data_IF_232717393884
#
_entry.id   IF_232717393884
#
_cell.length_a   1.000
_cell.length_b   1.000
_cell.length_c   1.000
_cell.angle_alpha   90.00
_cell.angle_beta   90.00
_cell.angle_gamma   90.00
#
_symmetry.space_group_name_H-M   'P 1'
#
loop_
_entity.id
_entity.type
_entity.pdbx_description
1 polymer ?
#
# COMPACT_ATOMS: atom_id res chain seq x y z
N UNK A 1 -13.37 9.15 -9.94
CA UNK A 1 -13.56 7.56 -8.72
C UNK A 1 -12.98 6.61 -9.44
N UNK A 2 -12.07 6.32 -8.67
CA UNK A 2 -11.49 5.22 -9.17
C UNK A 2 -12.90 3.33 -8.77
N UNK A 3 -13.13 3.18 -10.07
CA UNK A 3 -14.17 1.89 -9.73
C UNK A 3 -13.01 0.88 -9.00
N UNK A 4 -14.35 0.22 -8.43
CA UNK A 4 -13.59 -1.07 -7.29
C UNK A 4 -13.14 -2.16 -8.60
N UNK A 5 -12.17 -2.51 -8.89
CA UNK A 5 -12.09 -2.89 -9.72
C UNK A 5 -11.17 -4.61 -9.37
N UNK A 6 -11.24 -4.95 -7.90
CA UNK A 6 -10.61 -6.42 -7.21
C UNK A 6 -11.70 -7.20 -7.93
N UNK A 7 -10.80 -8.30 -8.37
CA UNK A 7 -11.65 -9.80 -8.57
C UNK A 7 -12.48 -10.27 -7.25
N UNK A 8 -13.56 -10.54 -7.68
CA UNK A 8 -14.89 -11.32 -6.75
C UNK A 8 -14.02 -12.44 -5.87
N UNK A 9 -13.09 -13.09 -5.98
CA UNK A 9 -12.44 -14.32 -5.44
C UNK A 9 -11.12 -13.44 -4.48
N UNK A 10 -11.04 -12.48 -4.56
CA UNK A 10 -10.03 -11.62 -3.64
C UNK A 10 -10.64 -10.34 -2.81
N UNK A 11 -11.90 -10.50 -2.23
CA UNK A 11 -13.06 -9.83 -1.80
C UNK A 11 -13.19 -10.69 -1.23
N UNK A 12 -13.28 -12.15 -1.35
CA UNK A 12 -13.83 -13.59 -0.02
C UNK A 12 -12.69 -13.13 0.91
N UNK A 13 -13.17 -12.56 2.59
CA UNK A 13 -12.72 -13.39 3.67
C UNK A 13 -12.36 -14.91 4.23
N UNK A 14 -12.30 -15.32 5.29
CA UNK A 14 -12.30 -16.44 6.11
C UNK A 14 -14.15 -16.14 6.23
N UNK A 15 -15.10 -14.84 6.50
CA UNK A 15 -16.09 -15.13 7.18
C UNK A 15 -17.17 -14.11 6.45
N UNK A 16 -18.37 -14.64 5.91
CA UNK A 16 -19.14 -13.55 5.37
C UNK A 16 -19.37 -12.06 5.62
N UNK A 17 -19.63 -12.24 6.73
CA UNK A 17 -19.94 -10.78 7.61
C UNK A 17 -19.04 -9.60 7.28
N UNK A 18 -17.53 -10.30 7.17
CA UNK A 18 -16.45 -9.48 7.00
C UNK A 18 -15.62 -9.38 5.93
N UNK A 19 -16.04 -9.04 4.53
CA UNK A 19 -15.52 -8.72 3.13
C UNK A 19 -14.48 -8.32 2.92
N UNK A 20 -13.44 -8.50 2.60
CA UNK A 20 -12.16 -7.40 2.12
C UNK A 20 -12.86 -6.45 1.50
N UNK A 21 -12.40 -5.04 1.41
CA UNK A 21 -12.42 -3.72 0.72
C UNK A 21 -11.00 -3.51 0.23
N UNK A 22 -11.43 -2.97 -1.09
CA UNK A 22 -10.54 -2.12 -1.86
C UNK A 22 -10.02 -0.82 -1.25
N UNK A 23 -9.65 -0.71 -0.39
CA UNK A 23 -8.94 1.39 0.07
C UNK A 23 -8.01 1.03 -0.17
N UNK A 24 -7.60 2.15 -0.96
CA UNK A 24 -5.94 2.23 -1.27
C UNK A 24 -6.00 3.62 -1.83
N UNK A 25 -4.19 4.17 -2.28
CA UNK A 25 -4.04 5.20 -3.17
C UNK A 25 -3.84 4.93 -4.87
N UNK A 26 -5.06 4.66 -4.90
CA UNK A 26 -5.73 4.52 -6.35
C UNK A 26 -5.38 5.40 -7.56
N UNK A 27 -5.60 6.47 -6.95
CA UNK A 27 -5.17 7.58 -8.28
C UNK A 27 -3.51 7.17 -8.76
N UNK A 28 -2.71 7.30 -7.25
CA UNK A 28 -1.19 7.49 -7.65
C UNK A 28 -0.71 5.98 -8.06
N UNK A 29 -1.75 4.89 -7.58
CA UNK A 29 -0.68 3.68 -8.44
C UNK A 29 -0.69 3.83 -9.66
N UNK A 30 -2.16 3.96 -10.16
CA UNK A 30 -2.43 3.49 -11.56
C UNK A 30 -1.65 4.99 -12.43
N UNK A 31 -1.61 6.23 -11.89
CA UNK A 31 -0.56 7.31 -12.42
C UNK A 31 0.94 6.81 -12.58
N UNK A 32 1.24 6.12 -11.47
CA UNK A 32 2.58 5.80 -11.18
C UNK A 32 2.92 4.23 -12.14
N UNK A 33 1.90 3.74 -12.61
CA UNK A 33 2.11 2.18 -13.48
C UNK A 33 1.97 2.73 -14.66
N UNK A 34 1.19 3.62 -15.04
CA UNK A 34 1.31 3.96 -16.54
C UNK A 34 2.50 4.87 -17.14
N UNK A 35 3.18 5.87 -16.20
CA UNK A 35 3.88 5.91 -16.33
C UNK A 35 4.98 5.51 -16.38
N UNK A 36 5.26 4.39 -15.62
CA UNK A 36 6.40 3.41 -15.47
C UNK A 36 6.22 2.66 -16.61
N UNK A 37 5.34 2.30 -17.26
CA UNK A 37 4.70 1.81 -18.74
C UNK A 37 5.28 2.33 -19.66
N UNK A 38 4.85 3.97 -19.72
CA UNK A 38 5.41 4.73 -21.23
C UNK A 38 7.18 4.56 -20.52
N UNK A 39 7.71 4.83 -19.64
CA UNK A 39 9.07 4.63 -19.74
C UNK A 39 9.85 4.03 -20.54
N UNK A 40 9.30 2.40 -20.23
CA UNK A 40 9.67 0.78 -20.86
C UNK A 40 9.35 0.70 -21.68
N UNK A 41 8.38 1.58 -22.85
CA UNK A 41 7.76 0.97 -23.85
C UNK A 41 6.87 -0.10 -24.01
N UNK A 42 6.09 0.01 -22.82
CA UNK A 42 4.74 -1.23 -22.77
C UNK A 42 3.72 -0.87 -22.40
N UNK A 43 2.77 -1.58 -23.25
CA UNK A 43 1.11 -0.79 -22.89
C UNK A 43 0.46 -1.26 -21.24
N UNK A 44 0.15 -0.27 -20.95
CA UNK A 44 -0.24 -0.34 -19.31
C UNK A 44 -1.35 -1.90 -19.30
N UNK A 45 -2.55 -1.69 -20.10
CA UNK A 45 -3.33 -2.57 -20.16
C UNK A 45 -3.19 -4.03 -20.93
N UNK A 46 -1.40 -4.38 -20.83
CA UNK A 46 -1.03 -5.41 -21.03
C UNK A 46 -0.17 -5.82 -20.13
N UNK A 47 0.58 -4.86 -19.09
CA UNK A 47 1.80 -5.33 -17.74
C UNK A 47 0.71 -6.00 -16.87
N UNK A 48 1.79 -6.23 -16.50
CA UNK A 48 1.42 -7.51 -14.61
C UNK A 48 2.19 -6.47 -13.73
N UNK A 49 1.47 -5.79 -12.87
CA UNK A 49 2.55 -4.92 -12.10
C UNK A 49 2.28 -5.42 -10.22
N UNK A 50 3.66 -4.87 -9.47
CA UNK A 50 2.96 -5.34 -8.26
C UNK A 50 3.39 -3.58 -7.81
N UNK A 51 2.70 -2.48 -7.02
CA UNK A 51 2.47 -1.36 -7.07
C UNK A 51 2.69 -1.52 -5.31
N UNK A 52 3.65 -1.05 -4.83
CA UNK A 52 3.61 -0.46 -3.43
C UNK A 52 3.35 1.12 -3.34
N UNK A 53 2.45 1.87 -2.95
CA UNK A 53 2.58 3.17 -2.29
C UNK A 53 3.37 2.86 -0.70
N UNK A 54 3.96 4.16 -0.69
CA UNK A 54 4.21 4.07 0.74
C UNK A 54 4.49 5.02 1.20
N UNK A 55 2.92 5.35 1.97
CA UNK A 55 2.64 6.84 2.69
C UNK A 55 2.42 6.88 4.20
N UNK A 56 1.83 7.51 4.80
CA UNK A 56 0.81 7.34 6.14
C UNK A 56 0.24 6.09 5.96
N UNK A 57 -0.42 5.77 5.41
CA UNK A 57 -0.90 4.46 5.09
C UNK A 57 -0.19 3.72 4.14
N UNK A 58 -0.34 2.34 3.91
CA UNK A 58 0.47 1.65 2.82
C UNK A 58 -0.27 0.42 2.09
N UNK A 59 -0.30 1.03 0.37
CA UNK A 59 -1.57 0.27 -0.08
C UNK A 59 -0.19 -0.84 -1.02
N UNK A 60 -0.45 -1.65 -1.30
CA UNK A 60 0.30 -3.23 -2.28
C UNK A 60 -1.01 -3.72 -2.91
N UNK A 61 -0.51 -3.60 -4.30
CA UNK A 61 -1.73 -3.70 -4.76
C UNK A 61 -1.00 -4.56 -6.56
N UNK A 62 -2.40 -5.82 -7.01
CA UNK A 62 -1.80 -6.28 -7.88
C UNK A 62 -2.38 -5.67 -9.07
N UNK A 63 -1.53 -5.42 -9.97
CA UNK A 63 -2.13 -4.60 -11.28
C UNK A 63 -1.99 -5.73 -12.13
N UNK A 64 -3.09 -6.31 -12.87
CA UNK A 64 -3.16 -7.32 -14.05
C UNK A 64 -4.09 -6.72 -15.22
N UNK A 65 -3.25 -6.31 -16.32
CA UNK A 65 -3.73 -5.91 -17.53
C UNK A 65 -4.66 -4.71 -17.36
N UNK A 66 -3.88 -3.47 -16.71
CA UNK A 66 -4.77 -2.13 -16.83
C UNK A 66 -5.61 -2.13 -15.21
N UNK A 67 -6.03 -3.79 -14.76
CA UNK A 67 -7.11 -3.37 -13.67
C UNK A 67 -6.38 -3.92 -12.38
N UNK A 68 -6.27 -3.36 -11.24
CA UNK A 68 -6.26 -3.67 -9.84
C UNK A 68 -7.11 -4.48 -9.52
N UNK A 69 -6.28 -5.75 -9.59
CA UNK A 69 -7.23 -7.28 -9.08
C UNK A 69 -7.45 -7.85 -7.90
N UNK A 70 -6.24 -7.27 -6.80
CA UNK A 70 -5.86 -7.67 -5.42
C UNK A 70 -5.69 -6.21 -4.74
N UNK A 71 -5.39 -6.13 -3.95
CA UNK A 71 -5.16 -4.80 -2.83
C UNK A 71 -5.26 -5.50 -1.69
N UNK A 72 -4.73 -4.38 -0.69
CA UNK A 72 -4.89 -4.37 0.92
C UNK A 72 -5.27 -3.14 0.90
N UNK A 73 -6.65 -3.29 2.32
CA UNK A 73 -6.92 -2.15 2.60
C UNK A 73 -6.16 -1.08 3.55
N UNK A 74 -5.51 -0.24 3.22
CA UNK A 74 -4.95 0.64 3.76
C UNK A 74 -5.08 1.52 4.72
N UNK A 75 -6.86 1.39 5.19
CA UNK A 75 -7.08 2.39 6.24
C UNK A 75 -6.78 1.48 7.56
N UNK A 76 -8.02 0.48 7.59
CA UNK A 76 -8.30 -0.20 8.70
C UNK A 76 -8.17 -1.75 8.63
N UNK A 77 -6.91 -2.26 9.39
CA UNK A 77 -6.82 -3.43 9.70
C UNK A 77 -6.39 -4.90 8.63
N UNK A 78 -5.97 -4.33 7.30
CA UNK A 78 -5.53 -4.89 6.22
C UNK A 78 -4.36 -5.03 6.01
N UNK A 79 -3.35 -5.59 5.58
CA UNK A 79 -1.45 -5.39 4.99
C UNK A 79 -0.95 -5.21 5.86
N UNK A 80 0.25 -4.28 5.45
CA UNK A 80 1.58 -4.23 6.36
C UNK A 80 0.89 -3.08 7.41
N UNK A 81 1.77 -2.88 8.44
CA UNK A 81 1.35 -1.89 9.60
C UNK A 81 1.95 -0.27 8.76
N UNK A 82 1.40 0.72 9.01
CA UNK A 82 2.19 1.79 8.37
C UNK A 82 2.98 3.15 9.42
N UNK A 83 3.12 4.13 9.10
CA UNK A 83 3.24 5.25 10.20
C UNK A 83 2.12 5.46 10.76
N UNK A 84 0.89 5.73 10.49
CA UNK A 84 -0.87 5.98 10.79
C UNK A 84 -1.24 4.88 11.23
N UNK A 85 -0.84 3.64 10.76
CA UNK A 85 -1.95 2.13 10.17
C UNK A 85 -1.30 1.25 11.41
N UNK A 86 -2.64 0.47 12.22
CA UNK A 86 -2.16 -0.55 12.62
C UNK A 86 -1.75 -1.99 11.58
N UNK A 87 -2.38 -1.72 10.04
CA UNK A 87 -2.28 -2.90 9.53
C UNK A 87 -3.04 -4.23 10.19
N UNK A 88 -2.66 -5.67 9.41
CA UNK A 88 -3.59 -6.72 10.11
C UNK A 88 -2.81 -6.79 11.65
N UNK A 89 -3.74 -7.10 11.95
CA UNK A 89 -3.94 -7.38 13.89
C UNK A 89 -4.00 -8.92 13.64
N UNK A 90 -3.46 -9.57 14.95
CA UNK A 90 -3.81 -10.94 15.39
C UNK A 90 -5.23 -10.50 15.77
N UNK A 91 -6.19 -11.33 15.12
CA UNK A 91 -8.26 -11.29 15.60
C UNK A 91 -8.37 -11.55 16.80
N UNK A 92 -7.53 -12.52 17.70
CA UNK A 92 -7.83 -12.96 18.65
C UNK A 92 -7.65 -11.75 19.73
N UNK A 93 -6.62 -11.33 19.74
CA UNK A 93 -6.07 -10.58 20.23
C UNK A 93 -6.54 -8.78 20.51
N UNK A 94 -7.26 -8.69 19.27
CA UNK A 94 -7.94 -7.05 18.64
C UNK A 94 -9.44 -7.71 19.63
N UNK A 95 -10.23 -8.59 19.49
CA UNK A 95 -11.27 -9.28 20.12
C UNK A 95 -11.46 -9.44 21.83
N UNK A 96 -10.14 -9.74 22.05
CA UNK A 96 -10.15 -9.41 23.27
C UNK A 96 -9.65 -8.16 24.17
N UNK A 97 -9.62 -7.06 23.03
CA UNK A 97 -9.15 -5.60 23.33
C UNK A 97 -10.53 -5.04 23.14
N UNK A 98 -11.52 -5.24 22.80
CA UNK A 98 -12.65 -4.63 22.39
C UNK A 98 -13.63 -5.22 23.42
N UNK A 99 -13.34 -6.02 24.16
CA UNK A 99 -14.30 -6.77 24.87
C UNK A 99 -13.47 -6.55 26.57
N UNK A 100 -12.39 -5.96 26.72
CA UNK A 100 -11.45 -5.44 27.60
C UNK A 100 -11.78 -4.55 28.54
N UNK A 101 -13.22 -4.08 28.62
CA UNK A 101 -13.62 -3.16 29.24
C UNK A 101 -12.80 -1.45 29.45
N UNK A 102 -11.06 -1.40 28.67
CA UNK A 102 -10.17 -0.57 28.67
C UNK A 102 -10.47 0.58 28.02
N UNK A 103 -11.03 -0.37 26.79
CA UNK A 103 -10.76 1.09 25.51
C UNK A 103 -12.47 1.04 25.05
N UNK A 104 -12.92 2.06 24.54
CA UNK A 104 -13.98 2.11 23.89
C UNK A 104 -13.98 1.86 22.35
N UNK A 105 -15.21 2.29 21.14
CA UNK A 105 -15.19 1.46 20.02
C UNK A 105 -14.03 3.26 19.47
N UNK A 106 -14.52 3.82 19.67
CA UNK A 106 -13.44 5.22 19.25
C UNK A 106 -12.38 4.98 19.89
N UNK A 107 -11.94 4.49 20.31
CA UNK A 107 -10.24 4.17 20.94
C UNK A 107 -9.67 2.82 19.71
N UNK A 108 -10.61 2.10 19.73
CA UNK A 108 -10.44 1.08 18.93
C UNK A 108 -9.86 1.40 17.52
N UNK A 109 -10.65 2.10 17.03
CA UNK A 109 -10.58 2.93 15.69
C UNK A 109 -9.74 3.77 15.42
N UNK A 110 -9.16 4.14 16.42
CA UNK A 110 -8.05 5.27 16.29
C UNK A 110 -6.78 4.84 16.62
N UNK A 111 -7.04 3.57 17.01
CA UNK A 111 -5.55 2.18 17.43
C UNK A 111 -5.15 1.64 15.57
N UNK A 112 -7.10 1.30 15.02
CA UNK A 112 -6.61 0.94 14.15
C UNK A 112 -6.03 2.25 12.46
N UNK A 113 -6.53 3.40 12.96
CA UNK A 113 -6.13 4.24 11.55
C UNK A 113 -6.11 5.63 12.62
N UNK A 114 -4.86 6.24 12.58
CA UNK A 114 -4.39 7.27 13.18
C UNK A 114 -3.48 7.24 14.04
N UNK A 115 -3.50 6.67 15.35
CA UNK A 115 -2.46 6.25 16.37
C UNK A 115 -1.83 4.52 16.34
N UNK A 116 -1.79 4.05 15.41
CA UNK A 116 -1.04 2.53 15.05
C UNK A 116 0.16 2.80 14.54
N UNK A 117 0.77 1.58 14.17
CA UNK A 117 1.86 1.85 13.57
C UNK A 117 2.97 2.39 14.17
N UNK A 118 4.29 2.99 13.17
CA UNK A 118 5.00 4.01 14.18
C UNK A 118 4.45 4.68 15.35
N UNK A 119 3.24 5.49 15.15
CA UNK A 119 2.77 6.37 16.14
C UNK A 119 2.82 5.53 17.32
N UNK A 120 2.17 4.72 17.20
CA UNK A 120 1.75 3.31 18.16
C UNK A 120 3.71 3.00 19.25
N UNK A 121 4.33 2.69 17.95
CA UNK A 121 5.74 1.78 18.82
C UNK A 121 6.25 2.77 19.26
N UNK A 122 6.42 4.33 18.02
CA UNK A 122 7.71 5.24 18.85
C UNK A 122 7.08 6.51 18.78
N UNK A 123 5.75 6.61 18.41
CA UNK A 123 5.42 8.35 19.19
C UNK A 123 5.62 9.07 18.06
N UNK A 124 6.00 8.75 16.58
CA UNK A 124 5.92 9.84 15.31
C UNK A 124 5.68 8.96 14.49
N UNK A 125 4.84 9.48 13.17
CA UNK A 125 4.58 9.59 12.04
C UNK A 125 5.85 9.65 10.99
N UNK A 126 6.74 10.30 11.59
CA UNK A 126 8.15 10.99 10.91
C UNK A 126 9.18 9.96 10.84
N UNK A 127 9.03 9.74 9.15
CA UNK A 127 10.42 8.71 8.91
C UNK A 127 11.78 9.58 8.95
N UNK A 128 11.52 10.87 9.09
CA UNK A 128 13.22 11.54 9.01
C UNK A 128 13.24 11.42 10.80
N UNK A 129 12.30 11.36 11.59
CA UNK A 129 12.51 11.39 12.84
C UNK A 129 13.12 9.94 13.55
N UNK A 130 12.47 8.95 13.22
CA UNK A 130 13.18 7.19 12.99
C UNK A 130 13.84 7.45 12.61
N UNK A 131 14.65 7.73 11.01
CA UNK A 131 15.87 7.54 11.10
C UNK A 131 16.85 8.09 11.76
N UNK A 132 16.93 9.60 12.19
CA UNK A 132 17.50 9.73 13.40
C UNK A 132 17.67 9.17 14.34
N UNK A 133 16.74 9.09 15.03
CA UNK A 133 16.97 8.28 16.40
C UNK A 133 18.20 6.71 16.16
N UNK A 134 17.42 5.78 14.88
CA UNK A 134 18.41 4.91 14.47
C UNK A 134 19.57 5.20 14.33
N UNK A 135 19.96 6.29 13.80
CA UNK A 135 21.42 7.03 13.28
C UNK A 135 22.11 7.42 15.01
N UNK A 136 21.13 7.82 16.11
CA UNK A 136 21.74 7.60 17.93
C UNK A 136 21.97 6.30 18.04
N UNK A 137 21.81 5.12 17.64
CA UNK A 137 22.11 4.10 18.14
C UNK A 137 20.17 3.45 19.02
N UNK A 138 19.08 4.02 18.46
CA UNK A 138 17.65 3.70 19.20
C UNK A 138 17.60 2.47 18.52
N UNK A 139 17.56 1.08 19.12
CA UNK A 139 17.53 -0.39 18.32
C UNK A 139 16.23 -0.68 18.90
N UNK A 140 15.24 0.01 19.29
CA UNK A 140 13.70 -0.16 19.03
C UNK A 140 13.21 0.51 17.78
N UNK A 141 13.46 1.84 17.74
CA UNK A 141 13.31 2.15 16.56
C UNK A 141 13.94 1.52 15.03
N UNK A 142 15.03 0.67 14.79
CA UNK A 142 15.38 0.49 13.71
C UNK A 142 14.57 -1.08 13.72
N UNK A 143 14.20 -1.65 14.98
CA UNK A 143 13.64 -3.17 15.25
C UNK A 143 11.94 -2.73 13.99
N UNK A 144 11.23 -1.47 15.02
CA UNK A 144 9.82 -1.19 14.38
C UNK A 144 9.93 -0.67 13.04
N UNK A 145 11.08 -0.29 12.37
CA UNK A 145 10.87 0.42 10.75
C UNK A 145 11.26 -1.24 10.13
N UNK A 146 12.28 -2.05 10.44
CA UNK A 146 12.82 -2.95 9.79
C UNK A 146 11.69 -4.04 9.60
N UNK A 147 10.43 -3.81 11.07
CA UNK A 147 9.30 -4.93 10.92
C UNK A 147 8.34 -4.42 9.88
N UNK A 148 8.56 -3.11 9.69
CA UNK A 148 7.08 -2.33 8.47
C UNK A 148 7.87 -2.59 7.20
N UNK A 149 9.13 -2.81 7.09
CA UNK A 149 9.79 -2.94 5.90
C UNK A 149 9.66 -4.36 5.54
N UNK A 150 9.28 -5.20 6.33
CA UNK A 150 9.52 -6.55 6.12
C UNK A 150 7.51 -6.98 6.36
N UNK A 151 6.74 -6.45 6.53
CA UNK A 151 5.16 -6.23 6.09
C UNK A 151 5.50 -5.89 4.88
N UNK A 152 5.96 -5.07 4.53
CA UNK A 152 5.81 -4.52 2.95
C UNK A 152 6.20 -5.75 2.43
N UNK A 153 7.12 -6.46 2.67
CA UNK A 153 7.71 -7.42 1.46
C UNK A 153 7.01 -8.38 1.57
N UNK A 154 6.51 -8.71 2.78
CA UNK A 154 5.51 -10.11 2.25
C UNK A 154 4.49 -10.05 1.66
N UNK A 155 3.94 -8.48 1.85
CA UNK A 155 2.38 -8.33 0.97
C UNK A 155 2.81 -8.26 -0.09
N UNK A 156 4.25 -7.58 -0.74
CA UNK A 156 4.62 -7.71 -2.31
C UNK A 156 4.40 -9.23 -2.43
N UNK A 157 5.25 -9.67 -1.87
CA UNK A 157 5.44 -11.33 -2.31
C UNK A 157 3.88 -11.73 -2.32
N UNK A 158 2.80 -11.49 -1.82
CA UNK A 158 1.30 -11.89 -1.75
C UNK A 158 0.62 -11.44 -3.07
N UNK A 159 1.02 -10.35 -3.31
CA UNK A 159 0.47 -9.81 -4.56
C UNK A 159 0.72 -9.98 -5.71
N UNK A 160 2.41 -10.56 -5.71
CA UNK A 160 2.94 -11.75 -7.07
C UNK A 160 2.55 -13.12 -7.25
N UNK A 161 2.13 -13.26 -6.39
CA UNK A 161 1.45 -14.68 -6.32
C UNK A 161 0.12 -14.39 -6.72
N UNK A 162 -0.59 -13.25 -6.26
CA UNK A 162 -2.13 -13.37 -6.87
C UNK A 162 -1.89 -13.26 -8.35
N UNK A 163 -0.64 -12.50 -8.75
CA UNK A 163 -0.56 -12.34 -10.32
C UNK A 163 0.18 -13.66 -11.07
N UNK A 164 0.46 -15.36 -10.38
CA UNK A 164 0.61 -16.28 -10.46
C UNK A 164 2.57 -16.09 -10.62
N UNK A 165 3.40 -15.39 -9.81
CA UNK A 165 4.28 -14.96 -10.67
C UNK A 165 4.99 -14.74 -11.66
N UNK A 166 3.61 -14.02 -12.48
CA UNK A 166 4.32 -13.20 -14.02
C UNK A 166 4.33 -11.83 -13.65
N UNK A 167 5.16 -11.01 -12.74
CA UNK A 167 5.41 -10.02 -12.72
C UNK A 167 6.18 -8.92 -13.61
N UNK A 168 5.95 -7.82 -14.04
CA UNK A 168 7.12 -7.03 -15.31
C UNK A 168 7.69 -6.50 -14.28
N UNK A 169 7.44 -5.92 -13.01
CA UNK A 169 7.98 -4.72 -12.36
C UNK A 169 7.50 -4.71 -10.91
N UNK A 170 8.05 -4.25 -10.00
CA UNK A 170 7.59 -4.20 -8.60
C UNK A 170 7.93 -2.41 -8.87
N UNK A 171 7.19 -1.58 -8.09
CA UNK A 171 6.84 -0.40 -8.03
C UNK A 171 6.25 0.40 -6.69
N UNK A 172 8.07 0.85 -6.55
CA UNK A 172 7.49 1.88 -5.36
C UNK A 172 7.68 3.39 -5.40
N UNK A 173 6.21 3.77 -4.91
CA UNK A 173 5.94 4.98 -4.93
C UNK A 173 5.51 5.39 -3.46
N UNK A 174 5.01 6.82 -3.05
CA UNK A 174 4.75 7.64 -2.56
C UNK A 174 5.51 8.33 -1.73
N UNK A 175 5.62 9.47 -0.22
CA UNK A 175 6.60 9.82 0.62
C UNK A 175 8.14 9.18 0.91
N UNK A 176 7.52 7.98 1.35
CA UNK A 176 8.60 6.76 2.07
C UNK A 176 9.48 6.14 0.94
N UNK A 177 9.27 6.31 -0.46
CA UNK A 177 9.93 5.93 -1.26
C UNK A 177 10.99 6.86 -1.24
N UNK A 178 11.02 7.87 -0.75
CA UNK A 178 12.37 8.68 -0.82
C UNK A 178 13.63 8.22 0.30
N UNK A 179 13.27 7.21 1.19
CA UNK A 179 13.60 6.79 2.02
C UNK A 179 14.91 5.71 1.60
N UNK A 180 15.99 5.97 1.36
CA UNK A 180 17.18 5.10 0.70
C UNK A 180 17.10 3.80 1.01
N UNK A 181 17.16 3.69 3.01
CA UNK A 181 17.49 2.53 3.43
C UNK A 181 15.64 1.55 3.77
N UNK A 182 14.92 2.10 2.85
CA UNK A 182 13.40 1.62 3.35
C UNK A 182 13.45 1.17 1.72
N UNK A 183 13.66 1.33 0.68
CA UNK A 183 13.80 1.46 -0.65
C UNK A 183 14.89 -0.27 -0.70
N UNK A 184 16.29 0.22 -0.19
CA UNK A 184 17.20 -0.62 -0.31
C UNK A 184 16.83 -1.87 0.45
N UNK A 185 16.21 -2.43 1.65
CA UNK A 185 15.71 -3.16 2.36
C UNK A 185 14.45 -3.89 1.11
N UNK A 186 13.63 -3.68 1.31
CA UNK A 186 12.79 -3.71 -0.01
C UNK A 186 13.15 -4.77 -1.15
N UNK A 187 14.36 -3.80 -1.68
CA UNK A 187 14.86 -3.95 -2.81
C UNK A 187 15.65 -5.06 -2.57
N UNK A 188 16.17 -5.32 -1.75
CA UNK A 188 16.77 -6.91 -1.20
C UNK A 188 16.08 -7.89 -0.93
N UNK A 189 15.16 -7.86 -0.28
CA UNK A 189 13.90 -8.96 -0.79
C UNK A 189 13.18 -9.39 -1.87
N UNK A 190 12.84 -8.27 -2.64
CA UNK A 190 11.72 -8.65 -3.66
C UNK A 190 12.56 -8.33 -5.20
N UNK A 191 13.73 -8.10 -5.32
CA UNK A 191 14.49 -8.23 -6.61
C UNK A 191 14.83 -10.04 -7.17
N UNK A 192 14.18 -10.78 -6.74
CA UNK A 192 14.03 -12.07 -7.30
C UNK A 192 12.51 -12.13 -7.62
N UNK A 193 11.63 -10.91 -7.37
CA UNK A 193 10.10 -11.54 -7.91
C UNK A 193 10.29 -10.88 -9.69
N UNK A 194 10.98 -9.44 -9.76
CA UNK A 194 10.93 -8.88 -10.91
C UNK A 194 11.88 -7.43 -10.75
N UNK A 195 12.01 -6.55 -11.35
CA UNK A 195 12.85 -5.17 -11.76
C UNK A 195 12.33 -4.00 -10.48
N UNK A 196 12.97 -3.84 -9.72
CA UNK A 196 12.21 -2.80 -8.74
C UNK A 196 12.46 -1.33 -9.44
N UNK A 197 11.23 -0.33 -9.92
CA UNK A 197 11.31 0.78 -9.93
C UNK A 197 10.69 1.76 -8.76
N UNK A 198 11.75 2.59 -8.67
CA UNK A 198 10.69 3.59 -7.62
C UNK A 198 11.01 4.94 -8.06
N UNK A 199 9.38 5.55 -8.10
CA UNK A 199 8.84 6.60 -8.21
C UNK A 199 8.74 7.48 -6.67
N UNK A 200 9.52 8.35 -5.88
CA UNK A 200 9.24 8.61 -4.93
C UNK A 200 8.22 10.18 -5.25
N UNK A 201 7.53 10.15 -3.96
CA UNK A 201 6.29 11.27 -3.91
C UNK A 201 4.94 10.71 -4.30
N UNK A 202 4.03 11.80 -3.69
CA UNK A 202 2.60 11.35 -4.39
C UNK A 202 2.15 12.98 -5.41
N UNK A 203 2.27 12.53 -6.47
CA UNK A 203 1.95 13.33 -7.46
C UNK A 203 0.23 13.12 -7.89
N UNK A 204 -0.61 13.63 -6.97
CA UNK A 204 -1.78 13.73 -6.54
C UNK A 204 -2.45 14.64 -7.72
N UNK A 205 -1.78 16.02 -7.63
CA UNK A 205 -2.56 16.92 -8.72
C UNK A 205 -1.86 16.68 -10.02
N UNK A 206 -1.12 16.33 -10.23
CA UNK A 206 -1.16 15.84 -11.72
C UNK A 206 -1.41 14.56 -12.24
N UNK A 207 -1.43 13.39 -10.95
CA UNK A 207 -2.32 12.20 -11.67
C UNK A 207 -4.06 12.94 -12.07
N UNK A 208 -4.32 13.67 -11.07
CA UNK A 208 -6.10 14.38 -10.93
C UNK A 208 -6.08 15.03 -12.47
N UNK A 209 -4.96 16.12 -12.73
CA UNK A 209 -5.11 17.01 -13.94
C UNK A 209 -5.12 15.62 -15.19
N UNK A 210 -3.75 14.84 -15.33
CA UNK A 210 -3.67 13.52 -16.48
C UNK A 210 -4.82 13.31 -16.83
N UNK A 211 -5.75 12.21 -15.61
CA UNK A 211 -6.85 12.28 -15.51
C UNK A 211 -7.89 12.63 -16.31
N UNK A 212 -8.45 13.69 -15.68
CA UNK A 212 -9.00 14.80 -16.09
C UNK A 212 -8.78 15.10 -18.16
N UNK A 213 -7.66 15.35 -18.20
CA UNK A 213 -6.98 15.81 -19.56
C UNK A 213 -7.56 14.73 -20.40
N UNK A 214 -7.31 13.55 -20.10
CA UNK A 214 -7.47 12.21 -20.92
C UNK A 214 -9.31 12.31 -20.85
N UNK A 215 -10.12 12.11 -19.90
CA UNK A 215 -11.69 12.30 -20.36
C UNK A 215 -11.56 13.52 -21.38
N UNK A 216 -11.15 14.80 -21.11
CA UNK A 216 -11.93 15.90 -22.04
C UNK A 216 -11.50 15.89 -23.06
N UNK A 217 -10.39 15.29 -22.94
CA UNK A 217 -9.66 14.87 -24.72
C UNK A 217 -10.22 13.72 -25.45
N UNK A 218 -11.20 12.94 -24.93
CA UNK A 218 -12.03 11.92 -25.70
C UNK A 218 -11.08 10.66 -25.57
N UNK A 219 -9.98 10.28 -24.69
CA UNK A 219 -9.44 9.41 -25.38
C UNK A 219 -9.66 8.11 -24.29
N UNK A 220 -10.25 8.85 -22.61
CA UNK A 220 -11.34 7.42 -22.32
C UNK A 220 -12.85 8.08 -21.83
N UNK A 221 -13.48 7.57 -22.11
CA UNK A 221 -15.28 7.86 -21.80
C UNK A 221 -15.09 7.63 -20.45
N UNK A 222 -15.80 8.94 -19.71
CA UNK A 222 -15.76 8.10 -18.07
C UNK A 222 -17.22 7.27 -17.60
N UNK A 223 -16.84 6.64 -16.60
CA UNK A 223 -17.72 5.79 -16.36
C UNK A 223 -18.91 6.54 -15.67
N UNK A 224 -20.24 6.25 -16.25
CA UNK A 224 -21.33 6.49 -15.04
C UNK A 224 -21.56 5.86 -13.96
N UNK A 225 -21.11 6.41 -13.04
CA UNK A 225 -21.50 5.65 -11.44
C UNK A 225 -23.05 5.52 -11.05
N UNK A 226 -23.60 4.27 -11.35
CA UNK A 226 -25.26 3.87 -10.66
C UNK A 226 -25.20 3.60 -10.05
#
# INVERSE_FOLDING_TARGET
VVVDEMDDIARLSGHPDCPRRSIFHALNQKATARLHCDRIGIVYEKANLVVAHLGGGISVAAHKQGRVVDVNNALDGDGPFAPERAGTLPAGELVDLCFSGRYTRHDIQQMLAGKGGLVAHLGTNSMIQVMERIGQGDEKARVVKDAMCYGIVKQIGAMAAALGGQVDAVILTGGIAHNKSVVEYISEFCSFIAPIAVYPGENELESLVTNALVVLRGVITPKVYA
#
